data_IF_776132428341
#
_entry.id   IF_776132428341
#
_cell.length_a   1.000
_cell.length_b   1.000
_cell.length_c   1.000
_cell.angle_alpha   90.00
_cell.angle_beta   90.00
_cell.angle_gamma   90.00
#
_symmetry.space_group_name_H-M   'P 1'
#
loop_
_entity.id
_entity.type
_entity.pdbx_description
1 polymer ?
#
# COMPACT_ATOMS: atom_id res chain seq x y z
N UNK A 1 9.49 17.33 26.27
CA UNK A 1 9.51 18.67 26.36
C UNK A 1 10.02 19.13 25.09
N UNK A 2 9.33 19.95 24.68
CA UNK A 2 9.87 21.05 23.26
C UNK A 2 10.19 22.19 23.80
N UNK A 3 11.83 22.07 23.19
CA UNK A 3 12.23 23.61 22.95
C UNK A 3 12.22 24.02 22.44
N UNK A 4 12.02 25.47 22.17
CA UNK A 4 12.11 26.64 21.12
C UNK A 4 12.99 27.62 21.46
N UNK A 5 14.08 27.17 20.26
CA UNK A 5 15.57 28.00 20.05
C UNK A 5 15.13 29.38 20.20
N UNK A 6 14.33 30.06 19.52
CA UNK A 6 14.10 31.42 18.71
C UNK A 6 12.87 31.92 20.13
N UNK A 7 12.26 31.54 20.61
CA UNK A 7 10.80 31.80 21.67
C UNK A 7 9.98 32.19 20.33
N UNK A 8 9.76 31.99 19.50
CA UNK A 8 8.71 32.24 18.71
C UNK A 8 7.30 31.13 18.60
N UNK A 9 6.54 31.14 18.96
CA UNK A 9 5.27 30.32 19.35
C UNK A 9 4.86 29.87 17.95
N UNK A 10 4.93 31.01 16.87
CA UNK A 10 4.59 29.98 15.37
C UNK A 10 5.34 28.95 14.57
N UNK A 11 6.15 28.39 15.38
CA UNK A 11 6.85 27.30 15.37
C UNK A 11 6.34 26.06 15.89
N UNK A 12 6.03 26.08 17.25
CA UNK A 12 4.90 24.95 17.43
C UNK A 12 3.98 25.19 16.77
N UNK A 13 2.88 25.31 16.40
CA UNK A 13 1.78 25.19 15.12
C UNK A 13 2.43 24.46 14.02
N UNK A 14 4.21 24.73 13.25
CA UNK A 14 4.67 24.45 12.45
C UNK A 14 4.88 22.99 13.12
N UNK A 15 5.39 22.64 13.96
CA UNK A 15 6.10 21.19 14.11
C UNK A 15 4.51 20.42 14.31
N UNK A 16 3.26 21.10 14.91
CA UNK A 16 2.64 20.35 15.02
C UNK A 16 1.79 19.61 13.59
N UNK A 17 2.11 20.67 12.91
CA UNK A 17 1.50 20.18 11.06
C UNK A 17 2.33 19.36 10.82
N UNK A 18 3.59 19.71 11.16
CA UNK A 18 4.72 18.56 10.46
C UNK A 18 4.48 17.01 10.74
N UNK A 19 4.34 17.48 12.26
CA UNK A 19 4.00 15.73 13.11
C UNK A 19 2.52 15.05 12.63
N UNK A 20 1.39 15.83 12.34
CA UNK A 20 -0.19 15.60 12.17
C UNK A 20 0.20 14.53 10.49
N UNK A 21 1.11 15.36 9.62
CA UNK A 21 1.35 14.96 8.80
C UNK A 21 2.30 13.71 8.43
N UNK A 22 3.59 13.53 9.04
CA UNK A 22 4.04 12.43 9.59
C UNK A 22 3.30 11.44 9.57
N UNK A 23 2.76 11.42 10.90
CA UNK A 23 1.45 10.30 11.36
C UNK A 23 1.06 9.82 10.38
N UNK A 24 -0.06 10.76 9.27
CA UNK A 24 -1.02 10.52 8.44
C UNK A 24 -0.01 9.50 7.68
N UNK A 25 0.78 9.83 6.96
CA UNK A 25 1.51 9.13 5.76
C UNK A 25 2.20 7.97 6.04
N UNK A 26 2.48 8.21 7.47
CA UNK A 26 3.26 6.52 8.22
C UNK A 26 2.06 5.59 8.14
N UNK A 27 0.76 5.89 8.54
CA UNK A 27 -0.12 5.35 8.39
C UNK A 27 -0.57 4.87 7.25
N UNK A 28 -0.60 5.68 5.98
CA UNK A 28 -0.60 5.28 4.76
C UNK A 28 -0.09 4.37 4.21
N UNK A 29 1.58 4.42 4.48
CA UNK A 29 2.35 3.10 4.22
C UNK A 29 2.40 1.73 5.26
N UNK A 30 2.14 2.13 6.02
CA UNK A 30 1.68 0.66 6.53
C UNK A 30 0.16 -0.31 6.08
N UNK A 31 -0.64 0.93 6.08
CA UNK A 31 -1.84 0.13 5.21
C UNK A 31 -1.57 -0.53 3.92
N UNK A 32 -0.98 0.13 2.82
CA UNK A 32 -0.09 -0.46 1.61
C UNK A 32 0.42 -1.60 1.74
N UNK A 33 1.60 -1.63 2.82
CA UNK A 33 2.15 -2.79 3.37
C UNK A 33 1.35 -4.01 3.55
N UNK A 34 0.30 -3.62 4.35
CA UNK A 34 -0.36 -4.64 5.11
C UNK A 34 -1.52 -5.37 3.41
N UNK A 35 -1.77 -4.58 2.51
CA UNK A 35 -2.63 -4.37 1.75
C UNK A 35 -2.27 -5.46 0.54
N UNK A 36 -0.38 -5.08 0.29
CA UNK A 36 -0.11 -6.03 -0.50
C UNK A 36 1.05 -7.05 -0.35
N UNK A 37 1.11 -7.40 0.90
CA UNK A 37 1.73 -8.61 1.54
C UNK A 37 0.81 -9.84 1.66
N UNK A 38 -0.66 -9.62 1.90
CA UNK A 38 -1.55 -10.34 1.64
C UNK A 38 -1.72 -11.39 0.49
N UNK A 39 -1.53 -10.35 -0.42
CA UNK A 39 -1.63 -11.18 -2.22
C UNK A 39 -0.30 -11.97 -2.46
N UNK A 40 0.81 -11.75 -1.51
CA UNK A 40 2.37 -12.14 -2.16
C UNK A 40 2.20 -13.33 -1.07
N UNK A 41 1.37 -13.42 0.28
CA UNK A 41 1.36 -14.40 0.92
C UNK A 41 0.32 -15.50 0.05
N UNK A 42 -1.00 -15.22 -0.04
CA UNK A 42 -1.95 -15.72 -0.40
C UNK A 42 -1.90 -16.50 -2.01
N UNK A 43 -1.12 -15.95 -2.84
CA UNK A 43 -0.85 -16.16 -4.16
C UNK A 43 0.20 -17.38 -3.91
N UNK A 44 0.63 -17.87 -3.21
CA UNK A 44 1.55 -18.75 -2.98
C UNK A 44 0.83 -20.20 -2.30
N UNK A 45 0.31 -19.65 -1.21
CA UNK A 45 -0.16 -20.65 -0.22
C UNK A 45 -1.72 -21.31 -0.82
N UNK A 46 -2.70 -20.29 -1.28
CA UNK A 46 -4.25 -20.75 -2.48
C UNK A 46 -3.52 -22.02 -3.12
N UNK A 47 -2.99 -21.95 -4.00
CA UNK A 47 -2.69 -23.29 -4.53
C UNK A 47 -1.97 -24.77 -4.59
N UNK A 48 -0.96 -24.50 -3.10
CA UNK A 48 -0.75 -24.83 -2.27
C UNK A 48 -1.49 -26.19 -1.94
N UNK A 49 -2.54 -25.14 -1.53
CA UNK A 49 -3.48 -25.95 -0.91
C UNK A 49 -4.80 -26.78 -1.51
N UNK A 50 -4.84 -26.15 -2.86
CA UNK A 50 -5.76 -26.13 -3.83
C UNK A 50 -5.42 -27.42 -4.02
N UNK A 51 -4.31 -27.83 -4.03
CA UNK A 51 -3.47 -28.87 -5.03
C UNK A 51 -3.47 -28.78 -6.77
N UNK A 52 -2.70 -27.15 -7.10
CA UNK A 52 -2.80 -27.14 -8.26
C UNK A 52 -1.28 -27.73 -8.53
N UNK A 53 -1.45 -28.33 -9.90
CA UNK A 53 -0.24 -29.03 -10.51
C UNK A 53 1.26 -28.38 -10.70
N UNK A 54 0.99 -27.03 -10.69
CA UNK A 54 2.29 -26.25 -10.38
C UNK A 54 1.96 -25.23 -9.09
N UNK A 55 3.13 -25.20 -8.18
CA UNK A 55 3.24 -24.47 -6.89
C UNK A 55 4.54 -23.66 -6.89
N UNK A 56 5.19 -23.75 -8.14
CA UNK A 56 6.15 -22.85 -8.04
C UNK A 56 5.65 -21.26 -9.19
N UNK A 57 4.97 -20.70 -7.90
CA UNK A 57 4.51 -19.47 -8.40
C UNK A 57 5.72 -18.29 -8.61
N UNK A 58 6.15 -18.29 -7.58
CA UNK A 58 7.28 -17.40 -7.89
C UNK A 58 8.55 -17.86 -6.70
N UNK A 59 10.09 -17.62 -7.69
CA UNK A 59 11.18 -17.37 -7.56
C UNK A 59 11.32 -16.77 -7.01
N UNK A 60 12.73 -16.97 -6.08
CA UNK A 60 13.51 -16.12 -5.06
C UNK A 60 13.77 -14.43 -5.92
N UNK A 61 13.98 -14.43 -7.14
CA UNK A 61 14.25 -13.55 -7.88
C UNK A 61 12.80 -12.78 -7.70
N UNK A 62 11.85 -13.49 -8.45
CA UNK A 62 10.62 -12.30 -8.36
C UNK A 62 10.52 -11.85 -6.96
N UNK A 63 10.16 -12.85 -5.58
CA UNK A 63 10.06 -11.70 -4.51
C UNK A 63 10.63 -10.62 -4.37
N UNK A 64 12.66 -11.01 -4.05
CA UNK A 64 13.36 -10.16 -4.40
C UNK A 64 13.22 -8.56 -5.45
N UNK A 65 12.39 -8.73 -6.49
CA UNK A 65 11.93 -7.64 -7.15
C UNK A 65 10.81 -6.97 -6.87
N UNK A 66 9.61 -7.88 -5.77
CA UNK A 66 8.44 -7.48 -5.63
C UNK A 66 9.22 -6.28 -4.58
N UNK A 67 10.04 -6.56 -3.43
CA UNK A 67 10.62 -6.39 -2.46
C UNK A 67 11.24 -4.64 -2.93
N UNK A 68 12.06 -4.72 -3.90
CA UNK A 68 12.75 -3.62 -4.94
C UNK A 68 11.68 -2.44 -5.02
N UNK A 69 10.82 -2.74 -5.68
CA UNK A 69 9.83 -2.24 -6.02
C UNK A 69 9.08 -1.44 -4.58
N UNK A 70 8.13 -2.33 -3.42
CA UNK A 70 7.71 -1.95 -2.49
C UNK A 70 8.52 -1.07 -1.63
N UNK A 71 9.75 -0.91 -1.16
CA UNK A 71 10.43 -0.33 -0.29
C UNK A 71 10.62 0.97 -1.02
N UNK A 72 11.10 1.67 -2.15
CA UNK A 72 10.98 2.47 -2.65
C UNK A 72 9.45 3.38 -2.63
N UNK A 73 8.64 3.14 -2.97
CA UNK A 73 7.49 3.48 -3.22
C UNK A 73 6.85 3.57 -2.15
N UNK A 74 6.89 2.69 -0.47
CA UNK A 74 7.05 2.93 0.72
C UNK A 74 7.75 4.42 0.85
N UNK A 75 8.65 4.64 1.03
CA UNK A 75 9.61 5.43 1.38
C UNK A 75 9.90 7.01 0.70
N UNK A 76 9.79 6.36 -0.85
CA UNK A 76 9.67 7.73 -1.16
C UNK A 76 7.87 8.76 -1.38
N UNK A 77 7.26 7.71 -2.14
CA UNK A 77 5.77 7.86 -2.55
C UNK A 77 4.97 8.48 -1.17
N UNK A 78 4.77 7.76 -0.26
CA UNK A 78 4.40 7.98 1.15
C UNK A 78 4.54 9.22 1.82
N UNK A 79 6.20 9.07 2.29
CA UNK A 79 6.78 9.88 3.37
C UNK A 79 6.43 11.28 2.52
N UNK A 80 6.50 11.27 1.43
CA UNK A 80 6.58 12.94 0.71
C UNK A 80 5.16 13.22 0.31
N UNK A 81 4.51 12.46 0.70
CA UNK A 81 3.17 12.99 0.27
C UNK A 81 2.49 14.13 1.40
N UNK A 82 1.76 15.13 0.48
CA UNK A 82 1.47 16.42 1.01
C UNK A 82 0.40 16.37 2.60
N UNK A 83 0.67 17.35 2.88
CA UNK A 83 -0.76 17.21 4.55
C UNK A 83 -1.96 17.13 3.58
N UNK A 84 -3.23 16.58 3.55
CA UNK A 84 -4.35 16.72 3.40
C UNK A 84 -5.15 18.11 4.09
N UNK A 85 -5.74 18.91 3.13
CA UNK A 85 -6.77 20.07 4.00
C UNK A 85 -7.29 19.82 5.06
N UNK A 86 -7.17 20.40 5.65
CA UNK A 86 -8.42 20.58 6.91
C UNK A 86 -8.12 19.88 7.92
N UNK A 87 -6.07 18.94 7.85
CA UNK A 87 -5.78 18.14 8.85
C UNK A 87 -5.62 19.44 10.45
N UNK A 88 -5.01 20.61 9.86
CA UNK A 88 -5.05 21.20 11.24
C UNK A 88 -6.48 21.43 11.97
N UNK A 89 -7.54 21.26 11.43
CA UNK A 89 -8.97 21.69 12.38
C UNK A 89 -9.28 20.49 12.85
N UNK A 90 -8.67 19.32 12.78
CA UNK A 90 -9.06 18.59 13.35
C UNK A 90 -8.48 18.60 14.90
N UNK A 91 -9.35 18.07 15.81
CA UNK A 91 -9.13 17.82 17.53
C UNK A 91 -7.81 16.93 17.81
N UNK A 92 -7.11 17.36 18.87
CA UNK A 92 -5.88 16.49 19.19
C UNK A 92 -6.70 15.11 18.94
N UNK A 93 -5.41 14.06 19.41
CA UNK A 93 -5.49 12.92 19.11
C UNK A 93 -5.51 12.35 20.59
N UNK A 94 -6.36 11.32 21.21
CA UNK A 94 -6.90 10.74 22.33
C UNK A 94 -5.33 9.80 22.51
N UNK A 95 -4.83 9.90 24.08
CA UNK A 95 -3.96 9.23 24.58
C UNK A 95 -4.51 7.30 24.23
N UNK A 96 -3.96 6.47 24.09
CA UNK A 96 -4.51 5.21 23.86
C UNK A 96 -5.12 4.61 22.17
N UNK A 97 -5.33 5.87 21.77
CA UNK A 97 -5.81 5.73 20.66
C UNK A 97 -4.78 4.21 19.65
N UNK A 98 -5.59 3.34 19.20
CA UNK A 98 -4.46 2.40 18.17
C UNK A 98 -4.17 3.27 17.37
N UNK A 99 -3.20 2.43 16.90
CA UNK A 99 -2.48 3.42 15.45
C UNK A 99 -3.38 3.35 14.62
N UNK A 100 -3.71 2.02 13.72
CA UNK A 100 -4.64 1.64 13.06
C UNK A 100 -5.96 1.54 13.30
N UNK A 101 -7.06 2.04 12.89
CA UNK A 101 -8.41 1.35 13.29
C UNK A 101 -8.46 0.34 12.89
N UNK A 102 -9.49 -0.99 13.31
CA UNK A 102 -10.15 -1.50 12.87
C UNK A 102 -10.85 -1.37 11.19
N UNK A 103 -11.68 -0.53 11.18
CA UNK A 103 -11.92 -0.26 9.47
C UNK A 103 -10.78 -0.06 8.61
N UNK A 104 -9.81 0.59 9.21
CA UNK A 104 -8.77 0.48 8.48
C UNK A 104 -7.80 -0.17 7.88
N UNK A 105 -8.04 -1.43 8.90
CA UNK A 105 -6.82 -2.70 8.83
C UNK A 105 -7.96 -3.17 7.95
N UNK A 106 -9.24 -3.53 8.17
CA UNK A 106 -10.63 -4.22 7.33
C UNK A 106 -10.60 -3.79 5.59
N UNK A 107 -10.22 -2.75 5.52
CA UNK A 107 -10.07 -1.81 4.37
C UNK A 107 -9.14 -2.43 3.77
N UNK A 108 -7.62 -2.69 4.31
CA UNK A 108 -6.27 -3.21 3.35
C UNK A 108 -6.27 -4.51 3.66
N UNK A 109 -6.77 -5.37 4.34
CA UNK A 109 -7.39 -6.65 4.07
C UNK A 109 -8.42 -6.91 3.08
N UNK A 110 -9.41 -6.12 2.85
CA UNK A 110 -10.24 -6.57 2.02
C UNK A 110 -9.43 -5.69 0.30
N UNK A 111 -8.79 -5.14 -0.15
CA UNK A 111 -7.73 -5.00 -0.70
C UNK A 111 -7.04 -5.91 -1.34
N UNK A 112 -6.27 -6.29 -0.08
CA UNK A 112 -5.07 -7.76 -0.45
C UNK A 112 -6.03 -9.04 -0.95
N UNK A 113 -7.28 -8.96 -0.39
CA UNK A 113 -8.09 -9.99 -1.14
C UNK A 113 -8.68 -9.88 -2.50
N UNK A 114 -8.67 -9.00 -2.69
CA UNK A 114 -9.12 -8.62 -4.18
C UNK A 114 -8.52 -8.65 -5.19
N UNK A 115 -7.06 -7.99 -4.99
CA UNK A 115 -5.68 -8.26 -5.47
C UNK A 115 -5.57 -9.78 -5.47
N UNK A 116 -5.97 -10.78 -4.60
CA UNK A 116 -5.59 -12.00 -4.74
C UNK A 116 -5.96 -12.82 -5.70
N UNK A 117 -7.11 -12.79 -5.38
CA UNK A 117 -8.60 -13.47 -6.25
C UNK A 117 -8.40 -12.74 -7.60
N UNK A 118 -8.16 -11.15 -8.05
CA UNK A 118 -7.88 -11.37 -9.42
C UNK A 118 -6.77 -11.77 -9.91
N UNK A 119 -5.22 -11.90 -9.20
CA UNK A 119 -4.62 -12.33 -9.71
C UNK A 119 -4.60 -13.67 -9.84
N UNK A 120 -5.19 -14.77 -9.16
CA UNK A 120 -5.45 -15.98 -8.80
C UNK A 120 -6.08 -16.51 -9.79
N UNK A 121 -7.38 -15.73 -10.22
CA UNK A 121 -8.58 -16.08 -11.51
C UNK A 121 -8.21 -16.07 -12.62
N UNK A 122 -6.99 -14.93 -12.84
CA UNK A 122 -6.39 -14.69 -14.32
C UNK A 122 -5.10 -16.26 -14.32
N UNK A 123 -4.67 -16.46 -13.46
CA UNK A 123 -3.87 -17.53 -13.36
C UNK A 123 -4.56 -18.97 -13.40
N UNK A 124 -5.74 -19.27 -12.44
CA UNK A 124 -6.31 -20.26 -13.07
C UNK A 124 -7.40 -20.31 -14.23
N UNK A 125 -7.38 -18.96 -14.83
CA UNK A 125 -8.36 -19.06 -16.72
C UNK A 125 -6.88 -19.49 -17.36
N UNK A 126 -5.83 -19.08 -17.27
CA UNK A 126 -4.80 -19.46 -18.27
C UNK A 126 -4.34 -21.15 -18.00
N UNK A 127 -4.50 -21.48 -17.01
CA UNK A 127 -4.00 -23.27 -16.19
C UNK A 127 -5.00 -23.39 -17.65
N UNK A 128 -6.47 -23.33 -17.26
CA UNK A 128 -7.49 -24.30 -17.78
C UNK A 128 -7.31 -24.41 -19.32
N UNK A 129 -6.45 -23.20 -20.05
CA UNK A 129 -6.13 -23.07 -21.40
C UNK A 129 -5.27 -23.80 -21.57
N UNK A 130 -4.45 -24.35 -21.04
CA UNK A 130 -3.74 -25.64 -21.21
C UNK A 130 -1.90 -24.62 -21.33
N UNK A 131 -2.13 -23.11 -21.08
CA UNK A 131 -1.37 -22.36 -21.47
C UNK A 131 0.13 -23.27 -20.13
N UNK A 132 1.49 -22.60 -20.94
CA UNK A 132 2.73 -23.60 -19.80
C UNK A 132 2.67 -22.97 -19.00
N UNK A 133 3.29 -23.46 -17.72
CA UNK A 133 3.66 -23.18 -16.16
C UNK A 133 4.09 -21.81 -16.17
N UNK A 134 4.99 -21.59 -17.30
CA UNK A 134 5.59 -20.36 -17.23
C UNK A 134 4.60 -19.23 -17.83
N UNK A 135 3.79 -19.65 -18.81
CA UNK A 135 2.99 -18.54 -18.85
C UNK A 135 2.08 -17.70 -17.92
N UNK A 136 1.27 -19.23 -17.36
CA UNK A 136 0.85 -18.59 -15.96
C UNK A 136 1.80 -18.02 -14.77
N UNK A 137 2.67 -18.31 -14.51
CA UNK A 137 3.43 -17.28 -13.69
C UNK A 137 4.03 -16.05 -14.46
N UNK A 138 3.67 -16.08 -15.51
CA UNK A 138 3.99 -14.60 -15.66
C UNK A 138 3.20 -13.38 -15.75
N UNK A 139 1.62 -14.27 -16.21
CA UNK A 139 0.58 -13.52 -15.92
C UNK A 139 -0.31 -12.78 -14.76
N UNK A 140 0.44 -14.06 -13.56
CA UNK A 140 -0.20 -13.70 -12.29
C UNK A 140 1.32 -12.57 -11.63
N UNK A 141 2.25 -12.47 -11.94
CA UNK A 141 3.29 -11.44 -12.13
C UNK A 141 2.64 -10.41 -12.15
N UNK A 142 2.68 -9.97 -13.45
CA UNK A 142 2.29 -8.95 -14.33
C UNK A 142 0.79 -8.97 -13.52
N UNK A 143 0.23 -9.21 -12.94
CA UNK A 143 -1.02 -8.91 -12.59
C UNK A 143 -0.68 -8.37 -11.29
N UNK A 144 -0.22 -8.88 -10.20
CA UNK A 144 0.76 -8.53 -9.68
C UNK A 144 1.14 -7.01 -9.01
N UNK A 145 2.19 -6.86 -10.48
CA UNK A 145 2.91 -5.54 -10.31
C UNK A 145 2.16 -4.66 -10.49
N UNK A 146 0.81 -4.88 -11.87
CA UNK A 146 -0.28 -3.93 -12.14
C UNK A 146 -0.84 -3.15 -11.11
N UNK A 147 -1.24 -4.41 -10.25
CA UNK A 147 -2.45 -4.07 -8.79
C UNK A 147 -1.98 -3.15 -7.90
N UNK A 148 -0.68 -3.23 -7.50
CA UNK A 148 0.47 -3.25 -6.80
C UNK A 148 0.34 -1.07 -7.15
N UNK A 149 0.83 -0.82 -8.91
CA UNK A 149 0.81 0.34 -8.67
C UNK A 149 -0.68 1.05 -8.56
N UNK A 150 -1.68 0.40 -8.70
CA UNK A 150 -3.18 0.84 -8.73
C UNK A 150 -3.44 1.02 -6.83
N UNK A 151 -3.15 0.14 -6.74
CA UNK A 151 -3.26 0.03 -4.76
C UNK A 151 -2.03 1.37 -4.31
N UNK A 152 -0.75 1.81 -4.94
CA UNK A 152 -0.22 2.81 -4.47
C UNK A 152 -1.20 3.93 -4.85
N UNK A 153 -1.54 3.80 -5.87
CA UNK A 153 -2.47 5.48 -6.37
C UNK A 153 -3.48 5.93 -5.71
N UNK A 154 -4.21 4.25 -5.08
CA UNK A 154 -5.31 4.30 -4.01
C UNK A 154 -4.66 4.42 -2.94
N UNK A 155 -3.96 4.59 -2.04
CA UNK A 155 -3.95 4.38 -1.34
C UNK A 155 -3.09 5.98 -0.34
N UNK A 156 -2.75 6.66 -1.79
CA UNK A 156 -2.05 8.33 -1.08
C UNK A 156 -3.56 9.39 -0.61
N UNK A 157 -4.44 8.96 -0.10
CA UNK A 157 -5.11 9.63 0.45
C UNK A 157 -6.37 8.80 0.93
N UNK A 158 -7.25 8.93 2.38
CA UNK A 158 -7.94 8.57 3.02
C UNK A 158 -9.19 8.99 2.47
N UNK A 159 -9.23 10.60 2.20
CA UNK A 159 -10.31 10.98 1.67
C UNK A 159 -11.25 11.30 0.20
N UNK A 160 -9.83 11.43 -0.53
CA UNK A 160 -10.15 11.52 -1.32
C UNK A 160 -10.11 10.04 -2.85
N UNK A 161 -10.62 10.53 -3.47
CA UNK A 161 -10.23 9.69 -4.75
C UNK A 161 -9.40 9.99 -5.56
N UNK A 162 -9.27 8.78 -6.26
CA UNK A 162 -7.64 8.68 -7.18
C UNK A 162 -7.58 9.79 -8.47
N UNK A 163 -9.11 10.49 -8.89
CA UNK A 163 -9.25 11.67 -9.56
C UNK A 163 -8.89 12.86 -8.65
N UNK A 164 -9.20 12.87 -7.91
CA UNK A 164 -8.40 14.20 -7.00
C UNK A 164 -7.34 14.20 -6.14
N UNK A 165 -6.67 12.61 -6.32
CA UNK A 165 -5.28 13.06 -5.86
C UNK A 165 -4.30 12.61 -7.08
N UNK A 166 -4.58 12.48 -7.99
CA UNK A 166 -3.43 12.77 -9.17
C UNK A 166 -3.06 14.27 -9.45
N UNK A 167 -4.04 15.01 -8.95
CA UNK A 167 -3.99 16.54 -9.15
C UNK A 167 -3.57 17.44 -7.78
N UNK A 168 -2.79 16.35 -6.85
CA UNK A 168 -2.07 16.70 -5.78
C UNK A 168 -0.54 16.91 -6.10
N UNK A 169 0.10 17.73 -5.77
CA UNK A 169 1.29 17.94 -6.62
C UNK A 169 2.50 17.47 -5.53
N UNK A 170 2.36 16.27 -5.80
CA UNK A 170 3.67 15.00 -5.02
C UNK A 170 4.97 15.01 -6.15
N UNK A 171 5.87 15.52 -6.13
CA UNK A 171 6.97 15.60 -7.18
C UNK A 171 7.67 14.06 -7.34
N UNK A 172 6.97 13.15 -6.70
CA UNK A 172 8.01 11.92 -6.79
C UNK A 172 6.80 10.60 -7.32
N UNK A 173 5.94 11.79 -8.30
CA UNK A 173 4.80 10.47 -8.91
C UNK A 173 4.42 11.53 -9.75
N UNK A 174 4.79 10.71 -10.92
CA UNK A 174 4.66 11.59 -12.38
C UNK A 174 3.22 11.64 -12.71
#
# INVERSE_FOLDING_TARGET
>A
SLILTDDDLSHMTDAVALGRKIYDNLKRAIQYIVSIHIPIILIVTVPLIAGWSFTDIFTPVHVIFLELIMGPTCSIIYENEPMEPGTMQRPPRKMGNTFLSFGQLSVSILQGLVITAGCLGAGYYFLQHAASDQTVRTVIFISLLISNIFLTLVNRSFRYSILQTIRYKNWMVP
#
